data_IF_324281957050
#
_entry.id   IF_324281957050
#
_cell.length_a   1.000
_cell.length_b   1.000
_cell.length_c   1.000
_cell.angle_alpha   90.00
_cell.angle_beta   90.00
_cell.angle_gamma   90.00
#
_symmetry.space_group_name_H-M   'P 1'
#
loop_
_entity.id
_entity.type
_entity.pdbx_description
1 polymer ?
#
# COMPACT_ATOMS: atom_id res chain seq x y z
N UNK A 1 -11.35 -15.08 14.30
CA UNK A 1 -12.20 -14.16 13.06
C UNK A 1 -11.48 -14.77 11.83
N UNK A 2 -12.16 -14.71 11.13
CA UNK A 2 -11.83 -14.08 9.13
C UNK A 2 -11.65 -12.93 8.95
N UNK A 3 -9.83 -12.69 8.93
CA UNK A 3 -9.32 -11.24 8.51
C UNK A 3 -8.80 -11.42 7.04
N UNK A 4 -9.40 -10.35 6.16
CA UNK A 4 -8.70 -10.27 5.09
C UNK A 4 -7.82 -8.91 5.03
N UNK A 5 -6.19 -8.77 4.37
CA UNK A 5 -5.51 -8.15 4.41
C UNK A 5 -5.12 -7.51 2.91
N UNK A 6 -5.80 -6.45 3.12
CA UNK A 6 -5.88 -5.49 1.32
C UNK A 6 -4.41 -5.00 0.71
N UNK A 7 -3.47 -5.17 0.09
CA UNK A 7 -2.30 -4.38 -0.49
C UNK A 7 -2.31 -4.25 -1.84
N UNK A 8 -1.91 -3.75 -2.45
CA UNK A 8 -1.63 -3.24 -3.61
C UNK A 8 -0.26 -3.56 -4.42
N UNK A 9 0.60 -3.70 -3.59
CA UNK A 9 1.78 -4.00 -3.74
C UNK A 9 2.34 -4.70 -2.27
N UNK A 10 3.09 -5.87 -2.93
CA UNK A 10 3.93 -6.81 -1.52
C UNK A 10 4.98 -7.12 -1.65
N UNK A 11 6.02 -5.96 -2.42
CA UNK A 11 7.90 -7.03 -2.22
C UNK A 11 8.30 -7.20 -1.48
N UNK A 12 8.68 -8.92 -1.83
CA UNK A 12 8.62 -9.19 -0.41
C UNK A 12 10.34 -9.02 0.42
N UNK A 13 11.04 -8.17 -0.69
CA UNK A 13 12.42 -7.47 -0.06
C UNK A 13 12.91 -6.05 -0.13
N UNK A 14 12.19 -5.57 -1.28
CA UNK A 14 12.07 -4.04 -1.24
C UNK A 14 10.68 -3.17 -0.81
N UNK A 15 11.14 -2.01 0.28
CA UNK A 15 9.80 -1.16 0.51
C UNK A 15 9.65 -1.96 1.71
N UNK A 16 8.57 -1.23 2.17
CA UNK A 16 7.82 -1.34 3.74
C UNK A 16 6.68 -2.28 3.66
N UNK A 17 5.90 -2.26 2.83
CA UNK A 17 4.59 -2.93 2.43
C UNK A 17 4.47 -3.88 2.83
N UNK A 18 5.20 -5.30 2.07
CA UNK A 18 5.78 -6.21 2.03
C UNK A 18 5.90 -6.92 3.09
N UNK A 19 7.04 -6.44 3.27
CA UNK A 19 7.34 -6.30 5.21
C UNK A 19 6.67 -6.66 6.04
N UNK A 20 5.47 -5.22 5.86
CA UNK A 20 4.80 -5.05 6.60
C UNK A 20 3.41 -6.02 6.50
N UNK A 21 3.06 -6.40 5.76
CA UNK A 21 1.72 -7.61 5.47
C UNK A 21 2.39 -8.58 5.86
N UNK A 22 3.84 -9.28 5.59
CA UNK A 22 3.84 -10.26 6.19
C UNK A 22 4.00 -10.69 7.79
N UNK A 23 4.23 -9.53 8.66
CA UNK A 23 5.13 -9.78 10.08
C UNK A 23 3.20 -9.53 10.76
N UNK A 24 2.62 -8.68 9.78
CA UNK A 24 0.74 -8.77 10.44
C UNK A 24 -0.07 -9.65 10.45
N UNK A 25 0.38 -10.40 8.80
CA UNK A 25 -0.77 -11.70 8.75
C UNK A 25 -0.19 -12.87 9.88
N UNK A 26 1.43 -12.96 10.00
CA UNK A 26 1.99 -13.95 11.16
C UNK A 26 1.61 -14.06 12.00
N UNK A 27 1.45 -12.39 12.70
CA UNK A 27 0.66 -12.28 13.90
C UNK A 27 -0.51 -12.26 14.34
N UNK A 28 -1.02 -12.15 13.55
CA UNK A 28 -2.72 -12.40 13.71
C UNK A 28 -3.09 -13.40 13.24
N UNK A 29 -2.20 -14.34 13.04
CA UNK A 29 -2.67 -15.90 12.67
C UNK A 29 -2.13 -16.23 14.05
N UNK A 30 -1.28 -16.21 14.44
CA UNK A 30 -0.67 -16.39 15.44
C UNK A 30 -1.48 -16.60 16.93
N UNK A 31 -1.97 -15.00 16.91
CA UNK A 31 -2.95 -14.58 17.45
C UNK A 31 -4.46 -15.28 17.71
N UNK A 32 -4.59 -16.95 16.48
CA UNK A 32 -5.69 -17.12 16.83
C UNK A 32 -6.64 -17.04 14.90
N UNK A 33 -6.23 -15.84 14.49
CA UNK A 33 -7.17 -15.58 13.43
C UNK A 33 -6.95 -16.35 12.54
N UNK A 34 -7.77 -17.29 11.26
CA UNK A 34 -7.97 -16.97 9.91
C UNK A 34 -7.53 -15.79 9.05
N UNK A 35 -6.32 -15.90 8.36
CA UNK A 35 -6.22 -14.95 7.66
C UNK A 35 -5.64 -14.85 6.17
N UNK A 36 -6.13 -14.33 5.26
CA UNK A 36 -6.61 -13.80 3.87
C UNK A 36 -6.07 -12.94 3.21
N UNK A 37 -4.50 -12.94 2.55
CA UNK A 37 -3.76 -11.43 1.82
C UNK A 37 -4.29 -11.72 0.81
N UNK A 38 -4.95 -10.64 0.33
CA UNK A 38 -5.37 -10.29 -1.19
C UNK A 38 -4.60 -9.54 -1.44
N UNK A 39 -3.40 -9.77 -2.15
CA UNK A 39 -2.22 -8.85 -2.81
C UNK A 39 -1.97 -8.29 -4.30
N UNK A 40 -2.02 -7.55 -4.96
CA UNK A 40 -1.57 -6.99 -6.07
C UNK A 40 0.14 -7.81 -6.48
N UNK A 41 1.00 -7.74 -7.79
CA UNK A 41 2.07 -8.03 -7.68
C UNK A 41 2.82 -6.78 -7.40
N UNK A 42 4.30 -6.87 -6.95
CA UNK A 42 4.50 -8.10 -6.78
C UNK A 42 4.20 -8.93 -5.46
N UNK A 43 3.71 -10.10 -5.11
CA UNK A 43 3.55 -10.60 -4.59
C UNK A 43 4.38 -10.95 -3.29
N UNK A 44 3.67 -11.10 -1.82
CA UNK A 44 4.49 -11.13 -0.94
C UNK A 44 4.97 -13.17 -0.34
N UNK A 45 5.90 -13.17 0.23
CA UNK A 45 6.38 -14.33 0.56
C UNK A 45 5.42 -14.29 2.15
N UNK A 46 5.11 -15.15 2.29
CA UNK A 46 3.91 -15.23 3.68
C UNK A 46 4.43 -16.59 4.60
N UNK A 47 3.89 -16.45 5.30
CA UNK A 47 4.09 -17.66 6.42
C UNK A 47 3.23 -19.16 6.23
N UNK A 48 3.72 -19.68 6.37
CA UNK A 48 2.46 -21.22 6.19
C UNK A 48 1.78 -20.69 6.81
N UNK A 49 0.39 -21.62 6.60
CA UNK A 49 -0.87 -21.29 7.00
C UNK A 49 -1.58 -19.63 6.95
N UNK A 50 -1.35 -19.18 6.53
CA UNK A 50 -1.67 -17.60 5.79
C UNK A 50 -1.79 -17.66 4.09
N UNK A 51 -3.37 -17.71 4.10
CA UNK A 51 -3.85 -18.12 2.67
C UNK A 51 -3.69 -16.59 1.63
N UNK A 52 -2.78 -16.89 0.58
CA UNK A 52 -2.69 -15.91 -0.42
C UNK A 52 -3.88 -16.04 -1.26
N UNK A 53 -4.52 -14.94 -1.72
CA UNK A 53 -5.23 -14.80 -2.75
C UNK A 53 -4.29 -13.49 -3.89
N UNK A 54 -4.22 -13.46 -4.94
CA UNK A 54 -3.39 -13.20 -6.00
C UNK A 54 -4.61 -12.27 -6.65
N UNK A 55 -4.49 -11.18 -6.47
CA UNK A 55 -5.12 -9.99 -7.73
C UNK A 55 -4.10 -9.65 -8.94
N UNK A 56 -4.63 -10.13 -9.82
CA UNK A 56 -3.62 -9.79 -10.69
C UNK A 56 -3.85 -8.20 -11.70
N UNK A 57 -2.39 -7.80 -11.86
CA UNK A 57 -2.42 -6.48 -12.71
C UNK A 57 -1.29 -6.23 -14.20
N UNK A 58 -1.50 -5.79 -14.72
CA UNK A 58 -0.77 -6.11 -16.21
C UNK A 58 0.51 -5.94 -15.44
N UNK A 59 1.07 -5.64 -14.26
CA UNK A 59 2.56 -5.68 -14.69
C UNK A 59 3.40 -5.00 -15.23
N UNK A 60 3.08 -3.82 -15.22
CA UNK A 60 3.72 -3.20 -16.26
C UNK A 60 5.01 -2.27 -16.00
N UNK A 61 5.08 -2.12 -15.09
CA UNK A 61 6.10 -1.50 -14.21
C UNK A 61 7.62 -2.48 -14.41
N UNK A 62 7.81 -3.82 -13.92
CA UNK A 62 8.36 -4.63 -14.14
C UNK A 62 8.80 -5.07 -15.71
N UNK A 63 7.76 -4.64 -17.21
CA UNK A 63 7.95 -4.93 -18.24
C UNK A 63 8.62 -3.45 -18.50
N UNK A 64 9.75 -3.58 -18.75
CA UNK A 64 10.69 -2.32 -19.92
C UNK A 64 10.20 -2.27 -21.31
N UNK A 65 9.09 -2.68 -21.52
CA UNK A 65 8.44 -2.57 -23.21
C UNK A 65 7.10 -2.37 -22.93
N UNK A 66 6.73 -1.39 -22.54
CA UNK A 66 4.99 -0.70 -22.02
C UNK A 66 4.27 -0.61 -23.39
N UNK A 67 4.76 -0.25 -24.44
CA UNK A 67 3.98 -0.07 -25.82
C UNK A 67 3.47 -1.86 -26.25
N UNK A 68 4.69 -2.57 -26.26
CA UNK A 68 4.57 -4.15 -26.61
C UNK A 68 3.70 -4.53 -25.57
N UNK A 69 3.61 -4.24 -24.84
CA UNK A 69 2.41 -5.09 -23.65
C UNK A 69 1.16 -4.90 -23.85
N UNK A 70 0.65 -4.03 -24.98
CA UNK A 70 -0.56 -3.69 -25.34
C UNK A 70 -1.10 -5.00 -25.78
N UNK A 71 -2.57 -5.52 -25.22
CA UNK A 71 -3.51 -7.03 -25.94
C UNK A 71 -4.50 -6.79 -26.32
N UNK A 72 -4.95 -7.17 -27.61
CA UNK A 72 -6.58 -6.63 -27.60
C UNK A 72 -7.44 -6.85 -26.93
N UNK A 73 -7.36 -8.08 -26.14
CA UNK A 73 -8.28 -8.22 -24.72
C UNK A 73 -8.28 -7.32 -23.98
N UNK A 74 -7.27 -5.65 -23.80
CA UNK A 74 -7.78 -4.99 -22.77
C UNK A 74 -8.92 -4.30 -23.52
N UNK A 75 -9.09 -4.03 -24.76
CA UNK A 75 -10.25 -3.39 -25.17
C UNK A 75 -12.00 -3.82 -24.44
N UNK A 76 -11.67 -4.97 -24.24
CA UNK A 76 -12.89 -5.51 -23.66
C UNK A 76 -12.68 -5.44 -21.34
N UNK A 77 -11.46 -4.79 -21.30
CA UNK A 77 -11.28 -4.62 -19.53
C UNK A 77 -11.38 -3.17 -19.92
N UNK A 78 -12.16 -2.34 -19.60
CA UNK A 78 -12.11 -1.28 -19.07
C UNK A 78 -10.51 -0.80 -17.63
N UNK A 79 -10.83 -1.31 -17.08
CA UNK A 79 -9.47 -1.76 -15.82
C UNK A 79 -8.18 -1.60 -16.47
N UNK A 80 -7.99 -2.61 -17.66
CA UNK A 80 -7.15 -3.00 -17.81
C UNK A 80 -6.33 -2.15 -18.78
N UNK A 81 -7.62 -1.36 -19.63
CA UNK A 81 -7.34 -0.45 -21.07
C UNK A 81 -6.99 1.09 -20.38
N UNK A 82 -7.37 1.44 -19.30
CA UNK A 82 -7.24 2.47 -18.26
C UNK A 82 -5.55 2.09 -17.21
N UNK A 83 -5.05 0.66 -16.80
CA UNK A 83 -3.98 0.21 -16.16
C UNK A 83 -2.94 0.79 -17.45
N UNK A 84 -2.73 -0.02 -18.51
CA UNK A 84 -2.22 0.32 -19.52
C UNK A 84 -1.82 1.48 -19.82
N UNK A 85 -2.84 2.49 -20.53
CA UNK A 85 -2.92 3.90 -20.85
C UNK A 85 -2.22 4.81 -19.72
N UNK A 86 -2.65 4.42 -18.35
CA UNK A 86 -2.16 5.22 -17.19
C UNK A 86 -0.61 5.53 -17.67
N UNK A 87 0.13 4.05 -17.24
CA UNK A 87 0.95 3.13 -17.02
C UNK A 87 2.22 4.17 -18.25
N UNK A 88 1.21 4.36 -19.64
CA UNK A 88 2.42 4.41 -20.88
C UNK A 88 2.35 6.04 -20.83
N UNK A 89 1.59 6.93 -20.10
CA UNK A 89 1.48 8.52 -20.01
C UNK A 89 2.29 8.86 -18.49
N UNK A 90 2.69 7.62 -17.78
CA UNK A 90 3.96 7.74 -17.15
C UNK A 90 3.25 8.03 -15.59
N UNK A 91 1.56 7.36 -15.56
CA UNK A 91 1.11 7.44 -14.54
C UNK A 91 1.08 5.98 -13.42
N UNK A 92 0.63 6.54 -12.17
CA UNK A 92 0.74 5.36 -11.46
C UNK A 92 -0.77 4.80 -11.41
N UNK A 93 -1.11 3.81 -11.82
CA UNK A 93 -2.88 3.35 -11.63
C UNK A 93 -2.68 2.17 -10.66
N UNK A 94 -1.89 1.76 -10.38
CA UNK A 94 -2.08 0.48 -9.13
C UNK A 94 -3.27 0.74 -8.03
N UNK A 95 -3.17 1.73 -7.21
CA UNK A 95 -4.19 1.63 -6.04
C UNK A 95 -5.19 2.19 -6.63
N UNK A 96 -5.84 2.67 -7.86
CA UNK A 96 -7.64 2.29 -8.26
C UNK A 96 -7.17 1.30 -9.07
N UNK A 97 -6.83 0.30 -9.67
CA UNK A 97 -7.03 -0.23 -10.47
C UNK A 97 -7.10 -1.84 -9.85
N UNK A 98 -6.40 -2.10 -8.31
CA UNK A 98 -6.17 -2.79 -7.51
C UNK A 98 -7.47 -2.85 -6.53
N UNK A 99 -7.73 -1.73 -6.27
CA UNK A 99 -9.22 -1.77 -5.78
C UNK A 99 -10.46 -2.04 -6.12
N UNK A 100 -10.35 -1.54 -7.75
CA UNK A 100 -11.36 -1.97 -8.79
C UNK A 100 -11.36 -3.62 -9.00
N UNK A 101 -10.25 -4.08 -9.01
CA UNK A 101 -9.83 -5.93 -9.10
C UNK A 101 -10.61 -6.47 -7.32
N UNK A 102 -10.16 -6.15 -6.69
CA UNK A 102 -10.47 -6.51 -5.18
C UNK A 102 -11.85 -6.67 -4.93
N UNK A 103 -12.43 -5.58 -5.04
CA UNK A 103 -14.02 -5.18 -5.37
C UNK A 103 -14.59 -6.05 -5.87
N UNK A 104 -14.30 -6.51 -7.51
CA UNK A 104 -14.81 -7.65 -7.70
C UNK A 104 -14.62 -8.99 -7.27
N UNK A 105 -13.81 -9.26 -6.65
CA UNK A 105 -13.23 -10.30 -6.15
C UNK A 105 -14.16 -10.83 -4.92
N UNK A 106 -14.12 -9.99 -4.49
CA UNK A 106 -15.37 -9.66 -3.16
C UNK A 106 -17.08 -9.85 -3.72
N UNK A 107 -17.24 -9.58 -4.59
CA UNK A 107 -18.65 -10.19 -5.00
C UNK A 107 -18.78 -11.32 -5.31
N UNK A 108 -17.64 -11.62 -6.03
CA UNK A 108 -18.17 -12.89 -7.39
C UNK A 108 -17.65 -13.96 -6.11
N UNK A 109 -16.96 -13.97 -5.34
CA UNK A 109 -16.50 -15.39 -4.31
C UNK A 109 -17.01 -14.93 -3.60
N UNK A 110 -18.03 -14.69 -2.60
CA UNK A 110 -18.72 -14.19 -1.58
C UNK A 110 -17.26 -15.08 -0.40
N UNK A 111 -16.65 -14.08 -0.65
CA UNK A 111 -15.35 -14.48 0.55
C UNK A 111 -16.14 -14.30 2.03
N UNK A 112 -16.17 -14.70 2.77
CA UNK A 112 -17.03 -15.08 3.96
C UNK A 112 -15.31 -14.35 5.09
N UNK A 113 -15.04 -13.07 4.95
CA UNK A 113 -14.48 -12.26 5.36
C UNK A 113 -15.51 -11.30 6.64
N UNK A 114 -14.82 -11.83 7.82
CA UNK A 114 -15.36 -10.60 9.09
C UNK A 114 -14.64 -9.18 8.96
N UNK A 115 -13.71 -8.82 8.68
CA UNK A 115 -13.05 -7.76 8.86
C UNK A 115 -11.97 -7.26 7.56
N UNK A 116 -12.14 -6.46 7.12
CA UNK A 116 -10.74 -6.26 5.85
C UNK A 116 -9.75 -5.31 6.62
N UNK A 117 -8.84 -5.17 6.19
CA UNK A 117 -7.51 -4.25 6.86
C UNK A 117 -6.61 -3.62 5.90
N UNK A 118 -6.98 -2.64 4.50
CA UNK A 118 -6.34 -1.82 3.63
C UNK A 118 -4.79 -1.71 4.49
N UNK A 119 -3.92 -1.56 3.11
CA UNK A 119 -2.53 -1.47 3.35
C UNK A 119 -2.19 -0.16 2.31
N UNK A 120 -2.65 0.74 2.63
CA UNK A 120 -2.61 2.40 2.04
C UNK A 120 -3.06 2.37 0.78
N UNK A 121 -3.74 1.25 0.04
CA UNK A 121 -4.39 1.71 -1.21
C UNK A 121 -5.37 2.68 -1.54
N UNK A 122 -5.83 3.29 -0.76
CA UNK A 122 -6.96 4.76 -0.75
C UNK A 122 -7.79 4.81 -2.14
N UNK A 123 -7.51 3.21 -2.23
CA UNK A 123 -8.75 3.18 -3.76
C UNK A 123 -10.10 4.02 -3.34
N UNK A 124 -10.65 4.60 -4.33
CA UNK A 124 -12.29 4.59 -4.58
C UNK A 124 -12.85 3.66 -4.42
N UNK A 125 -12.63 2.28 -4.71
CA UNK A 125 -13.22 1.37 -4.20
C UNK A 125 -13.81 0.71 -2.89
N UNK A 126 -13.13 1.14 -2.31
CA UNK A 126 -13.04 0.70 -0.19
C UNK A 126 -14.18 1.62 0.22
N UNK A 127 -14.69 2.49 -0.02
CA UNK A 127 -15.90 3.23 -0.33
C UNK A 127 -16.89 2.05 0.01
N UNK A 128 -17.08 1.76 -1.33
CA UNK A 128 -18.19 0.40 -1.26
C UNK A 128 -17.76 -0.80 -0.34
N UNK A 129 -16.65 -1.22 -0.16
CA UNK A 129 -16.21 -2.22 0.42
C UNK A 129 -16.49 -1.70 1.88
N UNK A 130 -16.32 -0.65 2.41
CA UNK A 130 -16.98 -0.18 3.64
C UNK A 130 -18.69 -0.45 4.23
N UNK A 131 -19.12 -0.49 2.83
CA UNK A 131 -20.38 -0.54 3.31
C UNK A 131 -21.07 -2.13 3.32
N UNK A 132 -20.14 -3.05 2.93
CA UNK A 132 -20.83 -3.74 2.97
C UNK A 132 -19.76 -5.05 4.52
N UNK A 133 -18.40 -4.39 4.64
CA UNK A 133 -17.92 -5.25 5.45
C UNK A 133 -17.44 -4.27 6.09
N UNK A 134 -16.87 -4.73 7.62
CA UNK A 134 -15.92 -3.67 8.75
C UNK A 134 -14.56 -3.70 7.58
N UNK A 135 -14.44 -2.28 7.83
CA UNK A 135 -12.70 -1.87 7.27
C UNK A 135 -12.09 -0.99 7.95
N UNK A 136 -11.17 -1.44 7.97
CA UNK A 136 -9.93 -0.18 8.59
C UNK A 136 -8.89 0.01 7.68
N UNK A 137 -8.02 0.97 7.75
CA UNK A 137 -7.23 1.68 6.31
C UNK A 137 -6.08 2.04 7.59
N UNK A 138 -4.67 1.06 7.27
CA UNK A 138 -3.56 1.59 7.36
C UNK A 138 -2.80 2.55 6.90
N UNK A 139 -2.58 4.22 6.90
CA UNK A 139 -2.08 4.82 6.43
C UNK A 139 -0.90 5.14 7.12
N UNK A 140 0.23 4.78 6.43
CA UNK A 140 1.70 5.14 6.58
C UNK A 140 2.64 6.56 6.60
N UNK A 141 1.90 6.76 6.22
CA UNK A 141 2.42 8.44 5.76
C UNK A 141 1.90 8.65 4.34
N UNK A 142 1.26 9.73 4.56
CA UNK A 142 0.43 10.86 3.19
C UNK A 142 1.58 11.01 2.07
N UNK A 143 1.69 10.39 1.02
CA UNK A 143 2.70 10.56 -0.63
C UNK A 143 2.47 12.40 -0.58
N UNK A 144 1.82 12.62 -0.40
CA UNK A 144 1.11 14.40 -0.33
C UNK A 144 2.38 14.76 -0.41
N UNK A 145 3.54 14.17 0.54
CA UNK A 145 4.66 15.74 1.15
C UNK A 145 5.41 15.46 0.35
N UNK A 146 5.80 13.81 -0.26
CA UNK A 146 6.71 13.55 -0.93
C UNK A 146 6.57 14.07 -2.22
N UNK A 147 5.59 14.02 -3.17
CA UNK A 147 5.17 14.89 -3.85
C UNK A 147 5.14 16.52 -3.94
N UNK A 148 5.00 17.20 -3.08
CA UNK A 148 5.34 18.65 -2.74
C UNK A 148 6.87 18.78 -2.72
N UNK A 149 7.56 18.16 -2.30
CA UNK A 149 9.17 17.84 -2.17
C UNK A 149 9.55 17.51 -3.83
N UNK A 150 9.30 16.58 -4.44
CA UNK A 150 9.50 16.15 -6.10
C UNK A 150 9.41 17.93 -6.74
N UNK A 151 8.34 18.36 -6.49
CA UNK A 151 7.73 19.26 -7.14
C UNK A 151 8.63 20.91 -6.88
N UNK A 152 9.08 21.16 -5.51
CA UNK A 152 9.85 21.90 -5.24
C UNK A 152 11.47 22.04 -5.72
N UNK A 153 11.77 20.51 -5.51
CA UNK A 153 13.16 20.33 -6.25
C UNK A 153 13.35 19.92 -7.66
N UNK A 154 12.17 19.92 -8.56
CA UNK A 154 11.98 19.81 -9.88
C UNK A 154 12.53 21.47 -10.82
N UNK A 155 14.00 21.37 -11.24
CA UNK A 155 14.81 21.74 -11.97
C UNK A 155 13.94 22.40 -12.82
N UNK A 156 13.17 21.74 -13.78
CA UNK A 156 12.50 22.00 -15.04
C UNK A 156 10.89 21.54 -15.48
N UNK A 157 10.37 21.78 -16.32
CA UNK A 157 9.00 21.41 -16.15
C UNK A 157 8.80 20.05 -16.82
N UNK A 158 10.28 19.74 -17.37
CA UNK A 158 9.56 17.79 -17.90
C UNK A 158 9.58 17.12 -16.09
N UNK A 159 10.63 17.22 -15.72
CA UNK A 159 10.47 16.78 -13.98
C UNK A 159 9.10 17.44 -13.52
N UNK A 160 8.64 18.29 -13.35
CA UNK A 160 7.39 18.84 -12.70
C UNK A 160 6.08 17.65 -13.13
N UNK A 161 6.54 17.66 -14.67
CA UNK A 161 5.27 17.14 -15.15
C UNK A 161 5.28 15.53 -15.01
N UNK A 162 6.58 14.69 -15.05
CA UNK A 162 6.88 13.69 -14.80
C UNK A 162 5.97 13.12 -13.51
N UNK A 163 6.69 13.98 -12.22
CA UNK A 163 5.92 14.01 -11.00
C UNK A 163 4.81 14.23 -10.76
N UNK A 164 3.88 15.01 -11.33
CA UNK A 164 2.79 15.32 -11.53
C UNK A 164 2.16 13.90 -12.01
N UNK A 165 2.17 13.27 -12.83
CA UNK A 165 1.57 12.07 -14.02
C UNK A 165 2.01 10.82 -13.27
N UNK A 166 2.95 11.09 -12.63
CA UNK A 166 3.03 10.01 -11.10
C UNK A 166 2.32 9.53 -10.45
N UNK A 167 2.05 10.54 -9.82
CA UNK A 167 1.46 11.11 -8.37
C UNK A 167 -0.52 11.51 -8.94
N UNK A 168 -0.76 10.89 -9.81
CA UNK A 168 -1.96 11.40 -10.57
C UNK A 168 -3.40 10.47 -9.41
N UNK A 169 -3.03 9.69 -8.98
CA UNK A 169 -3.63 8.71 -7.52
C UNK A 169 -3.94 9.69 -6.57
N UNK A 170 -3.03 10.83 -5.79
CA UNK A 170 -3.30 11.70 -5.13
C UNK A 170 -4.59 11.95 -5.18
N UNK A 171 -5.41 12.96 -6.15
CA UNK A 171 -6.55 13.72 -6.18
C UNK A 171 -7.58 12.71 -5.67
N UNK A 172 -7.60 11.22 -6.05
CA UNK A 172 -8.78 9.94 -5.17
C UNK A 172 -8.38 9.27 -3.98
N UNK A 173 -7.09 9.48 -3.30
CA UNK A 173 -6.73 9.39 -1.89
C UNK A 173 -6.92 10.89 -1.53
N UNK A 174 -7.06 11.60 -1.54
CA UNK A 174 -7.41 12.95 -0.41
C UNK A 174 -9.09 13.13 -0.90
N UNK A 175 -9.95 12.74 -1.98
CA UNK A 175 -11.04 12.66 -1.60
C UNK A 175 -11.98 11.50 -1.30
N UNK A 176 -10.79 10.19 -0.91
CA UNK A 176 -11.23 8.99 -0.09
C UNK A 176 -11.86 9.41 1.37
N UNK A 177 -9.67 8.99 1.58
CA UNK A 177 -9.59 9.27 3.05
C UNK A 177 -10.39 9.78 4.23
N UNK A 178 -11.13 10.86 3.88
CA UNK A 178 -12.21 11.44 4.77
C UNK A 178 -13.03 10.98 4.95
N UNK A 179 -13.52 10.15 3.82
CA UNK A 179 -14.99 9.21 4.06
C UNK A 179 -14.79 7.87 4.96
N UNK A 180 -13.42 7.49 4.61
CA UNK A 180 -13.42 6.73 5.60
C UNK A 180 -14.24 6.81 7.25
N UNK A 181 -14.09 5.27 7.79
CA UNK A 181 -15.00 5.45 9.06
C UNK A 181 -14.16 4.97 10.08
N UNK A 182 -12.62 4.19 9.65
CA UNK A 182 -11.06 3.83 11.06
C UNK A 182 -10.57 3.55 9.51
N UNK A 183 -9.45 4.74 10.44
CA UNK A 183 -7.96 4.80 10.39
C UNK A 183 -7.17 4.01 11.33
N UNK A 184 -5.61 3.89 10.54
CA UNK A 184 -4.69 3.41 11.47
C UNK A 184 -3.33 4.10 10.68
N UNK A 185 -3.36 5.03 11.41
CA UNK A 185 -1.95 5.83 11.48
C UNK A 185 -0.30 5.11 12.62
N UNK A 186 0.31 5.04 11.41
CA UNK A 186 1.59 4.29 12.61
C UNK A 186 2.25 4.87 13.26
N UNK A 187 1.94 6.35 13.84
CA UNK A 187 2.85 6.92 14.45
C UNK A 187 1.75 8.14 14.98
N UNK A 188 2.36 9.48 16.08
CA UNK A 188 1.70 10.99 16.07
C UNK A 188 2.08 11.46 14.87
N UNK A 189 2.83 11.62 14.57
CA UNK A 189 3.69 12.43 13.53
C UNK A 189 2.50 12.28 11.94
N UNK A 190 2.56 10.69 12.10
CA UNK A 190 1.69 10.21 10.71
C UNK A 190 0.12 10.80 10.81
N UNK A 191 0.11 10.31 12.23
CA UNK A 191 -1.75 11.07 12.31
C UNK A 191 -1.64 12.58 12.13
N UNK A 192 -1.12 13.56 12.44
CA UNK A 192 -1.34 15.00 12.14
C UNK A 192 -0.73 15.46 10.64
N UNK A 193 0.06 14.45 10.12
CA UNK A 193 -0.15 14.47 8.20
C UNK A 193 -1.08 14.14 7.92
N UNK A 194 -1.68 13.29 8.22
CA UNK A 194 -3.06 12.71 7.86
C UNK A 194 -4.08 13.45 8.19
N UNK A 195 -4.44 13.93 9.00
CA UNK A 195 -5.10 14.84 9.48
C UNK A 195 -4.54 16.57 8.65
N UNK A 196 -3.57 17.22 7.92
CA UNK A 196 -3.49 18.14 7.53
C UNK A 196 -3.61 18.09 6.20
N UNK A 197 -2.98 16.81 5.63
CA UNK A 197 -3.06 16.54 3.99
C UNK A 197 -4.63 16.17 3.34
N UNK A 198 -5.05 14.72 4.23
CA UNK A 198 -6.34 14.68 4.26
C UNK A 198 -7.30 14.83 4.33
N UNK A 199 -8.13 15.83 5.45
CA UNK A 199 -8.14 16.83 5.74
C UNK A 199 -9.59 15.74 6.65
N UNK A 200 -8.91 14.54 7.30
CA UNK A 200 -9.51 13.57 7.86
C UNK A 200 -9.92 14.02 9.48
N UNK A 201 -11.07 13.86 10.10
CA UNK A 201 -11.44 14.09 11.07
C UNK A 201 -10.14 13.23 12.20
N UNK A 202 -10.07 13.59 13.28
CA UNK A 202 -9.54 13.68 14.30
C UNK A 202 -10.00 12.01 15.20
N UNK A 203 -11.03 11.96 15.52
CA UNK A 203 -11.73 10.59 15.82
C UNK A 203 -11.71 9.70 15.38
N UNK A 204 -11.54 9.58 14.04
CA UNK A 204 -11.57 8.40 12.98
C UNK A 204 -10.12 7.66 12.96
N UNK A 205 -9.14 7.86 14.00
CA UNK A 205 -7.57 7.61 13.30
C UNK A 205 -7.27 7.28 14.95
N UNK A 206 -7.12 6.15 14.96
CA UNK A 206 -6.15 5.64 16.07
C UNK A 206 -4.70 5.36 16.07
N UNK A 207 -3.99 5.57 16.74
CA UNK A 207 -2.48 5.15 16.65
C UNK A 207 -1.88 3.68 17.10
N UNK A 208 -1.61 3.07 16.04
CA UNK A 208 -0.87 1.56 16.31
C UNK A 208 0.52 1.81 15.70
N UNK A 209 1.49 2.04 16.92
CA UNK A 209 2.63 1.83 16.15
C UNK A 209 3.19 0.19 15.37
N UNK A 210 4.11 0.45 14.90
CA UNK A 210 4.31 -1.17 13.79
C UNK A 210 5.20 -1.49 14.78
N UNK A 211 5.38 -3.27 15.08
CA UNK A 211 5.71 -3.88 15.85
C UNK A 211 6.76 -4.70 15.20
N UNK A 212 7.67 -4.83 15.76
CA UNK A 212 8.81 -5.49 15.45
C UNK A 212 9.39 -6.81 15.83
N UNK A 213 9.79 -7.87 15.40
CA UNK A 213 10.21 -9.34 15.77
C UNK A 213 11.40 -9.22 16.76
N UNK A 214 10.88 -9.32 18.11
CA UNK A 214 12.05 -9.57 19.27
C UNK A 214 12.90 -10.51 19.46
N UNK A 215 12.64 -11.28 18.37
CA UNK A 215 13.44 -12.59 18.40
C UNK A 215 14.30 -12.58 17.56
N UNK A 216 14.00 -11.24 16.45
CA UNK A 216 15.54 -11.23 15.50
C UNK A 216 16.13 -9.79 16.11
N UNK A 217 15.19 -9.06 16.58
CA UNK A 217 15.74 -7.76 17.29
C UNK A 217 16.04 -7.50 18.75
N UNK A 218 17.04 -8.08 19.09
CA UNK A 218 17.40 -8.18 20.46
C UNK A 218 18.82 -7.24 20.85
N UNK A 219 18.89 -6.91 21.64
CA UNK A 219 20.48 -6.31 22.41
C UNK A 219 21.42 -7.58 21.35
N UNK A 220 22.89 -7.24 21.30
CA UNK A 220 23.76 -7.97 20.90
C UNK A 220 24.18 -8.77 22.15
N UNK A 221 24.90 -9.80 22.96
CA UNK A 221 25.49 -10.06 23.61
C UNK A 221 26.96 -9.64 24.12
N UNK A 222 27.25 -9.40 22.38
CA UNK A 222 28.76 -8.68 22.72
C UNK A 222 29.69 -7.54 23.23
N UNK A 223 30.16 -7.62 24.10
CA UNK A 223 31.05 -6.28 24.91
C UNK A 223 30.85 -5.31 23.61
N UNK A 224 30.09 -4.15 24.18
CA UNK A 224 30.70 -2.49 23.48
C UNK A 224 32.13 -2.64 23.27
N UNK A 225 32.45 -2.11 21.88
CA UNK A 225 33.58 -1.58 21.22
C UNK A 225 33.69 -0.35 21.90
N UNK A 226 35.29 0.07 22.51
CA UNK A 226 35.57 0.98 23.13
C UNK A 226 35.92 2.02 22.46
N UNK A 227 35.65 1.75 20.71
CA UNK A 227 35.69 3.09 19.73
C UNK A 227 34.27 3.16 19.75
N UNK A 228 34.18 4.79 19.65
CA UNK A 228 33.14 5.44 19.63
C UNK A 228 32.37 4.83 17.63
N UNK A 229 31.52 4.83 17.17
CA UNK A 229 30.46 4.26 16.36
C UNK A 229 29.58 5.29 16.02
N UNK A 230 29.78 5.73 15.08
CA UNK A 230 28.35 5.92 14.57
C UNK A 230 27.57 5.20 13.52
N UNK A 231 26.61 4.92 13.55
CA UNK A 231 25.60 4.23 12.97
C UNK A 231 24.47 4.76 12.70
N UNK A 232 23.66 4.86 11.39
CA UNK A 232 23.11 5.10 10.77
C UNK A 232 22.27 4.14 9.83
N UNK A 233 20.96 4.24 9.92
CA UNK A 233 19.84 3.69 9.42
C UNK A 233 18.89 3.84 8.11
N UNK A 234 19.02 3.70 7.07
CA UNK A 234 18.24 4.58 6.13
C UNK A 234 17.94 3.42 4.96
N UNK A 235 16.55 4.18 5.00
CA UNK A 235 16.26 3.41 2.96
C UNK A 235 16.75 3.44 2.48
N UNK A 236 17.22 3.09 1.54
CA UNK A 236 17.93 3.11 0.33
C UNK A 236 17.27 4.29 -0.71
N UNK A 237 18.07 5.48 -0.62
CA UNK A 237 17.59 6.45 -1.52
C UNK A 237 18.21 6.02 -3.41
N UNK A 238 18.16 4.42 -3.32
CA UNK A 238 18.78 4.33 -4.69
C UNK A 238 17.68 4.36 -5.65
N UNK A 239 16.43 4.88 -5.79
CA UNK A 239 15.26 5.06 -6.29
C UNK A 239 14.45 5.97 -6.67
N UNK A 240 15.14 7.12 -5.70
CA UNK A 240 14.83 8.93 -5.84
C UNK A 240 15.62 9.43 -7.02
#
# INVERSE_FOLDING_TARGET
MKVGLLSYRSHPYSGGQGIYIKHLSKALKNLGHEVSVLSGPPYPELDSGVNLIKIPSLGLFESGERLKAFRLRFLWSPIDLYEWITVLTGGFPEPYTYGKRVLKRLKENNLKLDVLLDNQSLSSSLLEIQAHYPLAVTIHHPITKDHKLEMQNAINWKERLSSSRWHNFLPMQKKVAPQLKNIICVSQPSKEDVISEFKVDEKKITVIPNGIDIGIFKPSSQKKSLSFRIVTTALSLIHI
#
